data_IF_273079416504
#
_entry.id   IF_273079416504
#
_cell.length_a   1.000
_cell.length_b   1.000
_cell.length_c   1.000
_cell.angle_alpha   90.00
_cell.angle_beta   90.00
_cell.angle_gamma   90.00
#
_symmetry.space_group_name_H-M   'P 1'
#
loop_
_entity.id
_entity.type
_entity.pdbx_description
1 polymer ?
#
# COMPACT_ATOMS: atom_id res chain seq x y z
N UNK A 1 -14.46 -45.36 -4.83
CA UNK A 1 -15.98 -44.28 -4.25
C UNK A 1 -15.40 -44.06 -2.90
N UNK A 2 -14.29 -43.12 -2.68
CA UNK A 2 -13.50 -42.72 -1.36
C UNK A 2 -14.75 -41.34 -1.23
N UNK A 3 -15.61 -40.81 -0.43
CA UNK A 3 -16.39 -39.59 -0.01
C UNK A 3 -15.42 -39.01 1.10
N UNK A 4 -14.74 -37.88 0.79
CA UNK A 4 -13.89 -36.86 1.72
C UNK A 4 -14.56 -36.44 2.67
N UNK A 5 -14.37 -36.70 3.84
CA UNK A 5 -15.01 -36.45 4.91
C UNK A 5 -15.34 -35.00 4.98
N UNK A 6 -16.32 -34.82 5.00
CA UNK A 6 -17.40 -33.65 5.74
C UNK A 6 -17.12 -33.23 7.22
N UNK A 7 -16.78 -32.12 7.51
CA UNK A 7 -17.26 -31.73 8.88
C UNK A 7 -18.25 -30.77 9.05
N UNK A 8 -19.43 -31.26 9.65
CA UNK A 8 -20.84 -30.44 9.19
C UNK A 8 -20.31 -29.89 10.85
N UNK A 9 -20.19 -28.38 11.07
CA UNK A 9 -20.55 -27.50 12.09
C UNK A 9 -22.04 -27.03 12.41
N UNK A 10 -22.57 -27.65 13.28
CA UNK A 10 -23.82 -27.46 13.95
C UNK A 10 -23.85 -26.07 14.88
N UNK A 11 -24.55 -24.82 14.51
CA UNK A 11 -24.33 -23.63 15.86
C UNK A 11 -25.01 -24.34 17.13
N UNK A 12 -24.35 -24.53 18.15
CA UNK A 12 -24.86 -24.14 19.70
C UNK A 12 -24.62 -22.97 20.58
N UNK A 13 -25.59 -22.53 20.67
CA UNK A 13 -25.57 -21.11 21.07
C UNK A 13 -24.60 -21.10 22.45
N UNK A 14 -23.72 -21.79 22.49
CA UNK A 14 -22.61 -21.84 23.80
C UNK A 14 -21.06 -22.03 22.80
N UNK A 15 -20.63 -21.85 21.86
CA UNK A 15 -19.61 -22.35 21.32
C UNK A 15 -19.07 -21.33 20.94
N UNK A 16 -18.80 -20.35 20.87
CA UNK A 16 -18.57 -19.22 20.42
C UNK A 16 -18.03 -17.60 21.41
N UNK A 17 -18.54 -18.12 22.30
CA UNK A 17 -18.44 -16.61 23.26
C UNK A 17 -17.20 -17.39 24.53
N UNK A 18 -16.67 -18.50 24.63
CA UNK A 18 -15.81 -18.86 25.49
C UNK A 18 -13.98 -19.00 25.82
N UNK A 19 -13.53 -18.41 24.54
CA UNK A 19 -12.28 -18.41 24.69
C UNK A 19 -11.47 -16.90 24.30
N UNK A 20 -11.95 -16.02 24.35
CA UNK A 20 -11.54 -14.59 24.32
C UNK A 20 -11.64 -13.04 25.37
N UNK A 21 -11.11 -13.96 26.16
CA UNK A 21 -10.89 -12.58 26.81
C UNK A 21 -9.42 -13.25 27.61
N UNK A 22 -8.78 -12.93 26.83
CA UNK A 22 -7.10 -12.48 27.19
C UNK A 22 -6.71 -11.05 26.11
N UNK A 23 -6.50 -10.29 27.33
CA UNK A 23 -6.24 -8.96 26.32
C UNK A 23 -4.32 -8.96 26.25
N UNK A 24 -4.51 -9.59 24.89
CA UNK A 24 -3.11 -9.36 24.25
C UNK A 24 -2.46 -8.06 24.19
N UNK A 25 -1.33 -7.59 24.72
CA UNK A 25 -0.35 -6.59 24.85
C UNK A 25 -0.05 -6.92 23.14
N UNK A 26 -0.28 -6.16 22.45
CA UNK A 26 0.16 -6.18 21.03
C UNK A 26 1.56 -5.67 20.34
N UNK A 27 1.81 -5.20 21.54
CA UNK A 27 3.45 -4.75 21.27
C UNK A 27 4.52 -6.23 21.53
N UNK A 28 4.60 -7.24 21.83
CA UNK A 28 5.89 -8.28 22.22
C UNK A 28 6.01 -9.31 21.17
N UNK A 29 5.03 -9.62 20.56
CA UNK A 29 4.63 -10.93 19.74
C UNK A 29 5.21 -10.73 18.53
N UNK A 30 6.16 -10.42 17.63
CA UNK A 30 6.89 -10.03 16.43
C UNK A 30 8.36 -10.79 16.57
N UNK A 31 8.29 -11.79 16.98
CA UNK A 31 9.36 -12.65 16.24
C UNK A 31 8.84 -14.29 16.99
N UNK A 32 7.81 -14.99 15.56
CA UNK A 32 8.33 -16.47 15.73
C UNK A 32 7.73 -16.74 14.36
N UNK A 33 8.38 -17.45 13.79
CA UNK A 33 8.12 -17.97 11.99
C UNK A 33 7.88 -18.88 12.10
N UNK A 34 6.11 -18.90 12.48
CA UNK A 34 5.04 -19.47 11.74
C UNK A 34 3.63 -18.99 11.15
N UNK A 35 3.21 -18.24 10.41
CA UNK A 35 1.95 -17.90 10.42
C UNK A 35 1.58 -16.62 10.29
N UNK A 36 2.49 -15.33 10.35
CA UNK A 36 2.00 -13.99 11.05
C UNK A 36 0.48 -13.84 9.43
N UNK A 37 -0.22 -13.21 9.71
CA UNK A 37 -1.56 -13.16 8.99
C UNK A 37 -1.12 -11.88 8.11
N UNK A 38 -1.16 -12.26 6.99
CA UNK A 38 -0.65 -10.50 6.07
C UNK A 38 -1.81 -9.38 6.44
N UNK A 39 -1.42 -8.44 6.10
CA UNK A 39 -2.03 -7.19 6.07
C UNK A 39 -3.31 -7.09 5.76
N UNK A 40 -3.86 -7.52 4.70
CA UNK A 40 -4.81 -7.93 3.96
C UNK A 40 -5.80 -8.68 4.90
N UNK A 41 -5.19 -9.55 5.60
CA UNK A 41 -5.69 -11.02 6.33
C UNK A 41 -6.17 -9.88 7.67
N UNK A 42 -5.42 -9.34 8.32
CA UNK A 42 -6.13 -8.41 9.03
C UNK A 42 -6.90 -7.70 9.07
N UNK A 43 -7.09 -6.72 7.94
CA UNK A 43 -8.05 -6.14 7.45
C UNK A 43 -9.57 -6.89 7.53
N UNK A 44 -9.45 -7.62 6.87
CA UNK A 44 -10.37 -8.65 6.77
C UNK A 44 -11.37 -9.32 7.69
N UNK A 45 -10.14 -9.49 8.39
CA UNK A 45 -10.96 -10.10 10.08
C UNK A 45 -11.07 -9.36 11.11
N UNK A 46 -10.59 -7.71 10.64
CA UNK A 46 -11.36 -6.40 11.45
C UNK A 46 -12.71 -6.37 10.89
N UNK A 47 -12.99 -6.44 9.55
CA UNK A 47 -14.15 -5.94 9.06
C UNK A 47 -15.13 -7.35 9.09
N UNK A 48 -14.91 -8.59 9.42
CA UNK A 48 -15.42 -10.10 9.69
C UNK A 48 -16.53 -9.57 10.68
N UNK A 49 -15.87 -8.91 12.24
CA UNK A 49 -16.64 -8.76 12.85
C UNK A 49 -17.38 -7.46 13.48
N UNK A 50 -17.40 -6.59 12.43
CA UNK A 50 -18.21 -5.41 12.29
C UNK A 50 -19.50 -5.76 11.80
N UNK A 51 -20.90 -5.86 12.29
CA UNK A 51 -21.92 -6.33 11.98
C UNK A 51 -22.99 -4.88 12.17
N UNK A 52 -23.24 -4.44 10.96
CA UNK A 52 -23.92 -2.96 11.02
C UNK A 52 -25.48 -3.29 11.66
N UNK A 53 -26.01 -2.00 12.00
CA UNK A 53 -27.17 -2.08 13.12
C UNK A 53 -28.75 -2.41 11.85
N UNK A 54 -28.25 -1.10 10.94
CA UNK A 54 -29.55 -0.85 10.29
C UNK A 54 -29.32 -2.26 9.16
N UNK A 55 -30.81 -2.98 9.16
CA UNK A 55 -30.70 -3.83 8.23
C UNK A 55 -30.70 -3.61 6.91
N UNK A 56 -31.07 -2.59 6.18
CA UNK A 56 -30.64 -1.91 4.91
C UNK A 56 -28.75 -1.43 4.49
N UNK A 57 -28.00 -1.71 5.75
CA UNK A 57 -26.61 -2.43 5.79
C UNK A 57 -25.90 -3.21 5.46
N UNK A 58 -26.87 -4.35 6.20
CA UNK A 58 -26.21 -5.65 6.35
C UNK A 58 -27.02 -6.14 4.92
N UNK A 59 -27.82 -5.72 4.02
CA UNK A 59 -28.41 -6.07 2.74
C UNK A 59 -26.82 -5.67 1.71
N UNK A 60 -26.91 -4.41 1.75
CA UNK A 60 -26.18 -3.62 1.09
C UNK A 60 -24.42 -4.60 0.89
N UNK A 61 -24.10 -5.12 2.36
CA UNK A 61 -22.97 -5.86 2.19
C UNK A 61 -23.00 -7.22 1.96
N UNK A 62 -24.01 -7.83 2.20
CA UNK A 62 -24.66 -9.39 1.68
C UNK A 62 -24.72 -8.91 0.36
N UNK A 63 -25.11 -8.20 -0.26
CA UNK A 63 -25.20 -8.34 -1.79
C UNK A 63 -24.02 -8.25 -2.58
N UNK A 64 -23.24 -7.61 -2.03
CA UNK A 64 -21.76 -7.83 -2.07
C UNK A 64 -21.35 -8.36 -2.65
N UNK A 65 -21.20 -9.94 -1.18
CA UNK A 65 -20.83 -10.90 -0.74
C UNK A 65 -21.11 -11.97 -1.91
N UNK A 66 -22.30 -11.91 -1.64
CA UNK A 66 -23.29 -12.78 -3.09
C UNK A 66 -22.76 -12.61 -4.41
N UNK A 67 -22.18 -11.44 -4.78
CA UNK A 67 -22.31 -10.81 -6.13
C UNK A 67 -21.19 -11.48 -6.66
N UNK A 68 -19.84 -11.81 -5.43
CA UNK A 68 -18.22 -11.84 -5.86
C UNK A 68 -18.51 -13.77 -5.74
N UNK A 69 -18.66 -14.07 -4.53
CA UNK A 69 -18.82 -15.95 -3.97
C UNK A 69 -20.27 -16.55 -3.85
N UNK A 70 -20.86 -16.08 -4.70
CA UNK A 70 -22.60 -17.03 -4.85
C UNK A 70 -22.51 -17.29 -6.14
N UNK A 71 -22.91 -18.46 -5.87
CA UNK A 71 -23.24 -19.45 -7.30
C UNK A 71 -24.86 -19.47 -7.36
N UNK A 72 -25.81 -20.03 -8.66
CA UNK A 72 -26.79 -20.31 -8.55
C UNK A 72 -26.31 -21.73 -9.25
N UNK A 73 -27.22 -23.15 -8.54
CA UNK A 73 -26.83 -24.54 -9.14
C UNK A 73 -28.48 -24.86 -9.40
N UNK A 74 -28.68 -25.32 -10.42
CA UNK A 74 -29.97 -25.91 -10.94
C UNK A 74 -30.07 -26.96 -11.29
N UNK A 75 -29.89 -27.92 -10.47
CA UNK A 75 -30.16 -29.30 -10.91
C UNK A 75 -31.55 -30.16 -10.96
N UNK A 76 -31.69 -30.66 -11.92
CA UNK A 76 -33.20 -31.63 -12.05
C UNK A 76 -34.37 -31.05 -11.96
N UNK A 77 -34.21 -29.55 -11.82
CA UNK A 77 -36.00 -28.90 -11.07
C UNK A 77 -35.40 -28.29 -9.74
N UNK A 78 -34.52 -28.72 -8.99
CA UNK A 78 -34.29 -28.02 -7.78
C UNK A 78 -33.54 -26.70 -7.92
N UNK A 79 -33.62 -25.81 -7.07
CA UNK A 79 -32.48 -24.78 -7.47
C UNK A 79 -31.82 -24.79 -6.10
N UNK A 80 -30.68 -24.51 -6.16
CA UNK A 80 -29.81 -24.16 -5.05
C UNK A 80 -28.92 -22.89 -5.09
N UNK A 81 -28.73 -22.19 -3.87
CA UNK A 81 -27.48 -21.14 -3.91
C UNK A 81 -26.91 -21.47 -2.83
N UNK A 82 -25.27 -21.49 -3.44
CA UNK A 82 -24.08 -21.76 -3.01
C UNK A 82 -23.22 -20.55 -2.78
N UNK A 83 -22.80 -20.47 -1.62
CA UNK A 83 -21.67 -19.54 -1.71
C UNK A 83 -20.80 -20.20 -1.00
N UNK A 84 -19.18 -19.88 -1.97
CA UNK A 84 -18.12 -20.02 -1.73
C UNK A 84 -16.97 -19.46 -1.56
N UNK A 85 -15.86 -19.63 -0.30
CA UNK A 85 -14.86 -19.02 -0.01
C UNK A 85 -13.92 -19.61 1.03
N UNK A 86 -12.31 -19.17 0.02
CA UNK A 86 -11.46 -19.57 1.11
C UNK A 86 -11.05 -19.01 2.89
N UNK A 87 -11.88 -17.68 2.52
CA UNK A 87 -11.43 -17.34 3.93
C UNK A 87 -12.64 -17.44 5.08
N UNK A 88 -12.26 -17.92 6.18
CA UNK A 88 -13.03 -18.03 7.17
C UNK A 88 -13.85 -16.83 7.77
N UNK A 89 -13.01 -16.09 7.62
CA UNK A 89 -13.87 -15.04 8.25
C UNK A 89 -14.95 -13.97 7.51
N UNK A 90 -14.32 -14.28 6.14
CA UNK A 90 -16.19 -13.97 5.34
C UNK A 90 -16.85 -15.00 5.25
N UNK A 91 -16.53 -16.00 5.75
CA UNK A 91 -17.81 -17.27 5.37
C UNK A 91 -18.86 -17.38 6.98
N UNK A 92 -18.37 -17.10 7.95
CA UNK A 92 -19.00 -16.98 9.13
C UNK A 92 -19.76 -15.35 9.06
N UNK A 93 -18.88 -13.97 9.00
CA UNK A 93 -19.50 -13.23 8.28
C UNK A 93 -20.98 -13.15 7.33
N UNK A 94 -21.05 -13.85 6.32
CA UNK A 94 -21.81 -14.44 5.34
C UNK A 94 -22.95 -15.09 6.26
N UNK A 95 -22.65 -15.91 6.71
CA UNK A 95 -23.82 -16.82 8.35
C UNK A 95 -24.30 -16.04 8.79
N UNK A 96 -23.44 -14.79 9.65
CA UNK A 96 -24.00 -13.62 10.50
C UNK A 96 -24.98 -12.75 9.93
N UNK A 97 -24.89 -12.37 8.52
CA UNK A 97 -25.58 -11.58 7.94
C UNK A 97 -26.68 -12.27 7.11
N UNK A 98 -26.73 -13.33 6.79
CA UNK A 98 -28.03 -14.11 6.50
C UNK A 98 -29.07 -14.30 7.07
N UNK A 99 -28.19 -14.77 8.89
CA UNK A 99 -29.05 -15.23 10.01
C UNK A 99 -29.73 -13.89 10.76
N UNK A 100 -28.73 -12.76 10.79
CA UNK A 100 -29.09 -11.47 11.42
C UNK A 100 -30.49 -10.81 10.46
N UNK A 101 -30.70 -11.33 8.52
CA UNK A 101 -31.12 -10.19 8.03
C UNK A 101 -32.20 -11.12 7.83
N UNK A 102 -32.40 -11.95 7.29
CA UNK A 102 -33.39 -12.85 7.15
C UNK A 102 -34.21 -14.12 7.83
N UNK A 103 -33.27 -13.99 9.08
CA UNK A 103 -33.49 -15.21 10.08
C UNK A 103 -33.96 -16.96 9.48
N UNK A 104 -32.61 -17.03 8.57
CA UNK A 104 -32.23 -18.17 7.98
C UNK A 104 -31.19 -18.62 8.38
N UNK A 105 -31.67 -19.90 8.52
CA UNK A 105 -30.65 -20.74 9.14
C UNK A 105 -29.84 -21.81 8.25
N UNK A 106 -28.76 -21.48 8.17
CA UNK A 106 -27.71 -22.69 7.64
C UNK A 106 -26.59 -23.07 7.77
N UNK A 107 -26.20 -23.96 6.88
CA UNK A 107 -24.97 -24.80 7.48
C UNK A 107 -24.19 -24.50 6.58
N UNK A 108 -22.62 -24.10 7.51
CA UNK A 108 -20.90 -23.97 6.94
C UNK A 108 -20.34 -25.41 6.90
N UNK A 109 -20.28 -25.89 5.45
CA UNK A 109 -19.65 -27.07 5.23
C UNK A 109 -18.26 -26.94 4.95
N UNK A 110 -17.31 -27.36 5.20
CA UNK A 110 -15.63 -27.00 5.59
C UNK A 110 -14.75 -28.18 4.11
N UNK A 111 -14.46 -27.84 3.38
CA UNK A 111 -13.65 -29.21 2.56
C UNK A 111 -12.39 -28.92 2.53
N UNK A 112 -11.44 -29.33 2.99
CA UNK A 112 -10.06 -29.33 2.71
C UNK A 112 -9.40 -30.08 1.29
N UNK A 113 -8.72 -29.37 0.51
CA UNK A 113 -8.62 -30.11 -1.01
C UNK A 113 -6.86 -30.20 -0.62
N UNK A 114 -6.75 -31.62 -0.95
CA UNK A 114 -5.31 -32.42 -0.30
C UNK A 114 -4.46 -32.47 -0.74
N UNK A 115 -4.50 -32.09 -2.39
CA UNK A 115 -3.47 -32.06 -3.45
C UNK A 115 -2.29 -31.50 -3.98
N UNK A 116 -2.82 -30.17 -3.39
CA UNK A 116 -1.00 -29.11 -3.71
C UNK A 116 -1.08 -28.13 -2.35
N UNK A 117 -1.85 -28.11 -1.95
CA UNK A 117 -2.07 -26.81 -0.12
C UNK A 117 -2.95 -27.23 0.06
N UNK A 118 -2.77 -27.23 2.06
CA UNK A 118 -4.34 -27.83 2.55
C UNK A 118 -4.93 -26.71 2.35
N UNK A 119 -5.55 -26.44 1.78
CA UNK A 119 -6.60 -25.08 1.56
C UNK A 119 -8.15 -25.42 2.16
N UNK A 120 -8.32 -24.76 2.92
CA UNK A 120 -9.76 -24.51 3.26
C UNK A 120 -10.70 -24.14 2.96
N UNK A 121 -11.59 -24.35 1.82
CA UNK A 121 -12.96 -24.38 1.42
C UNK A 121 -14.23 -24.40 2.08
N UNK A 122 -14.87 -23.39 2.55
CA UNK A 122 -15.70 -23.12 3.04
C UNK A 122 -16.90 -22.73 1.98
N UNK A 123 -18.55 -23.41 2.18
CA UNK A 123 -19.34 -23.39 1.57
C UNK A 123 -20.31 -22.95 2.35
N UNK A 124 -21.49 -22.26 2.07
CA UNK A 124 -22.87 -21.95 2.69
C UNK A 124 -23.72 -22.38 1.61
N UNK A 125 -25.11 -23.00 1.87
CA UNK A 125 -25.64 -23.85 0.77
C UNK A 125 -27.03 -23.71 1.63
N UNK A 126 -27.75 -22.67 0.56
CA UNK A 126 -29.46 -22.83 0.88
C UNK A 126 -30.53 -23.22 -0.46
N UNK A 127 -31.45 -24.14 -0.17
CA UNK A 127 -31.96 -25.27 -0.81
C UNK A 127 -33.24 -24.58 -0.52
N UNK A 128 -34.31 -23.99 0.00
CA UNK A 128 -35.58 -23.81 0.22
C UNK A 128 -35.79 -22.36 -1.20
N UNK A 129 -36.62 -22.68 -1.70
CA UNK A 129 -36.57 -21.99 -2.85
C UNK A 129 -37.38 -20.70 -2.39
N UNK A 130 -38.15 -20.36 -1.34
CA UNK A 130 -38.66 -19.17 -0.82
C UNK A 130 -38.11 -18.46 0.12
N UNK A 131 -36.38 -19.16 0.33
CA UNK A 131 -35.57 -18.27 1.12
C UNK A 131 -34.65 -17.92 -0.01
N UNK A 132 -34.46 -18.44 -1.38
CA UNK A 132 -34.29 -18.16 -2.11
C UNK A 132 -34.53 -16.98 -3.17
N UNK A 133 -35.76 -17.20 -3.20
CA UNK A 133 -36.49 -16.02 -3.82
C UNK A 133 -36.64 -14.63 -3.12
N UNK A 134 -36.82 -15.18 -1.35
CA UNK A 134 -36.55 -13.18 -0.38
C UNK A 134 -35.42 -13.29 -0.34
N UNK A 135 -34.32 -13.40 -0.91
CA UNK A 135 -32.88 -13.40 -0.76
C UNK A 135 -32.70 -12.36 -2.14
N UNK A 136 -33.14 -12.91 -3.19
CA UNK A 136 -32.81 -12.61 -4.36
C UNK A 136 -33.97 -11.16 -4.74
N UNK A 137 -35.01 -11.30 -3.74
CA UNK A 137 -35.91 -9.74 -4.09
C UNK A 137 -35.53 -8.80 -3.22
N UNK A 138 -35.30 -9.48 -2.27
CA UNK A 138 -34.39 -8.30 -0.75
C UNK A 138 -33.24 -7.44 -1.55
N UNK A 139 -32.25 -8.62 -1.91
CA UNK A 139 -31.08 -7.89 -2.43
C UNK A 139 -31.03 -7.14 -3.49
N UNK A 140 -32.06 -7.33 -4.73
CA UNK A 140 -32.09 -7.01 -5.91
C UNK A 140 -31.05 -7.95 -6.76
N UNK A 141 -31.19 -8.94 -6.46
CA UNK A 141 -29.71 -9.93 -7.40
C UNK A 141 -30.69 -10.50 -8.20
N UNK A 142 -30.30 -10.75 -9.23
CA UNK A 142 -30.22 -11.46 -10.43
C UNK A 142 -29.59 -12.56 -11.09
N UNK A 143 -29.70 -13.46 -11.63
CA UNK A 143 -28.97 -14.03 -12.26
C UNK A 143 -28.03 -14.06 -13.42
N UNK A 144 -26.77 -13.55 -13.91
CA UNK A 144 -26.17 -13.44 -15.72
C UNK A 144 -26.81 -13.79 -16.71
N UNK A 145 -27.07 -12.76 -17.33
CA UNK A 145 -27.74 -13.61 -18.39
C UNK A 145 -26.58 -14.38 -19.45
N UNK A 146 -25.28 -13.77 -19.41
CA UNK A 146 -24.27 -14.80 -19.97
C UNK A 146 -23.95 -16.05 -19.43
N UNK A 147 -23.67 -15.80 -17.88
CA UNK A 147 -22.88 -16.79 -17.00
C UNK A 147 -24.24 -17.35 -15.99
N UNK A 148 -25.13 -18.11 -15.63
CA UNK A 148 -26.79 -18.05 -15.51
C UNK A 148 -26.30 -18.80 -13.62
N UNK A 149 -24.83 -19.14 -13.68
CA UNK A 149 -24.96 -19.48 -12.54
C UNK A 149 -24.18 -18.38 -11.10
N UNK A 150 -23.54 -17.21 -12.39
CA UNK A 150 -23.46 -15.77 -11.50
C UNK A 150 -24.50 -15.03 -11.40
N UNK A 151 -24.30 -14.11 -9.86
CA UNK A 151 -25.14 -13.26 -9.43
C UNK A 151 -25.05 -11.76 -9.77
N UNK A 152 -25.61 -11.21 -10.19
CA UNK A 152 -25.50 -9.75 -10.05
C UNK A 152 -26.90 -8.95 -9.57
N UNK A 153 -26.43 -7.32 -9.55
CA UNK A 153 -27.34 -6.10 -8.89
C UNK A 153 -27.95 -6.19 -10.69
N UNK A 154 -29.85 -6.25 -10.20
CA UNK A 154 -30.59 -5.69 -11.00
C UNK A 154 -30.59 -4.19 -11.11
N UNK A 155 -30.17 -3.26 -9.95
CA UNK A 155 -30.46 -2.21 -9.82
C UNK A 155 -29.66 -1.30 -9.34
N UNK A 156 -29.48 -0.57 -8.49
CA UNK A 156 -28.70 -0.03 -7.67
C UNK A 156 -29.15 0.30 -6.58
N UNK A 157 -30.57 0.37 -6.47
CA UNK A 157 -31.19 0.62 -5.16
C UNK A 157 -30.59 0.33 -3.83
N UNK A 158 -30.18 -0.73 -3.74
CA UNK A 158 -29.48 -1.59 -2.74
C UNK A 158 -28.27 -0.70 -1.71
N UNK A 159 -27.93 0.04 -2.85
CA UNK A 159 -26.61 0.92 -2.54
C UNK A 159 -26.60 2.52 -2.52
N UNK A 160 -28.26 2.88 -2.51
CA UNK A 160 -28.77 4.59 -2.56
C UNK A 160 -28.12 5.69 -1.65
N UNK A 161 -27.83 5.04 -0.42
CA UNK A 161 -27.31 5.68 0.81
C UNK A 161 -25.73 5.91 1.13
N UNK A 162 -25.31 6.46 1.51
CA UNK A 162 -24.21 6.60 1.77
C UNK A 162 -23.34 5.66 2.80
N UNK A 163 -23.94 5.30 3.79
CA UNK A 163 -23.80 4.30 4.31
C UNK A 163 -24.22 2.41 3.76
N UNK A 164 -25.03 2.65 2.89
CA UNK A 164 -25.05 1.16 2.14
C UNK A 164 -24.41 1.25 1.41
N UNK A 165 -23.32 2.21 0.67
CA UNK A 165 -22.18 2.43 -0.24
C UNK A 165 -21.21 2.14 0.69
N UNK A 166 -21.28 2.44 1.58
CA UNK A 166 -19.79 1.81 2.27
C UNK A 166 -20.08 0.31 2.93
N UNK A 167 -21.10 -0.09 3.44
CA UNK A 167 -21.15 -1.68 3.53
C UNK A 167 -21.11 -2.50 2.26
N UNK A 168 -21.14 -2.17 1.20
CA UNK A 168 -21.14 -2.58 0.05
C UNK A 168 -19.69 -2.55 -0.72
N UNK A 169 -18.71 -1.72 -0.72
CA UNK A 169 -17.60 -1.61 -0.53
C UNK A 169 -16.90 -2.50 0.41
N UNK A 170 -17.38 -2.75 1.80
CA UNK A 170 -16.74 -3.56 2.66
C UNK A 170 -17.32 -4.60 2.68
N UNK A 171 -17.99 -5.06 2.27
CA UNK A 171 -18.22 -6.78 1.40
C UNK A 171 -18.18 -7.15 -0.07
N UNK A 172 -17.73 -6.32 -0.58
CA UNK A 172 -16.97 -6.51 -1.97
C UNK A 172 -15.43 -6.57 -1.44
N UNK A 173 -14.56 -6.11 -0.89
CA UNK A 173 -13.25 -5.77 0.04
C UNK A 173 -13.02 -7.31 0.47
N UNK A 174 -14.29 -7.73 1.57
CA UNK A 174 -14.48 -9.27 2.30
C UNK A 174 -14.24 -10.15 0.94
N UNK A 175 -15.02 -9.96 0.42
CA UNK A 175 -15.15 -11.36 -0.68
C UNK A 175 -14.01 -11.29 -1.96
N UNK A 176 -13.50 -10.39 -2.29
CA UNK A 176 -12.63 -10.43 -3.81
C UNK A 176 -11.74 -9.50 -3.09
N UNK A 177 -11.29 -8.25 -2.33
CA UNK A 177 -10.48 -7.34 -2.59
C UNK A 177 -8.65 -8.24 -1.39
N UNK A 178 -7.72 -7.29 -2.13
CA UNK A 178 -6.89 -7.51 -1.14
C UNK A 178 -5.99 -6.13 -0.72
N UNK A 179 -5.02 -5.87 0.00
CA UNK A 179 -4.46 -5.13 -0.01
C UNK A 179 -2.80 -5.36 0.67
N UNK A 180 -1.78 -4.93 -0.30
CA UNK A 180 -0.68 -5.15 0.18
C UNK A 180 -0.06 -4.41 1.38
N UNK A 181 0.77 -5.28 1.85
CA UNK A 181 1.39 -4.42 3.02
C UNK A 181 2.14 -3.54 2.86
N UNK A 182 1.84 -2.40 4.25
CA UNK A 182 2.04 -1.19 3.81
C UNK A 182 3.59 -0.79 3.87
N UNK A 183 4.01 -1.62 4.36
CA UNK A 183 5.78 -1.65 4.72
C UNK A 183 6.39 -1.78 2.96
N UNK A 184 5.88 -2.62 2.13
CA UNK A 184 6.67 -2.89 0.78
C UNK A 184 5.84 -1.61 -0.08
N UNK A 185 4.74 -1.82 0.15
CA UNK A 185 4.14 -0.47 -1.04
C UNK A 185 2.53 -0.41 -0.80
N UNK A 186 1.85 0.39 -1.28
CA UNK A 186 0.68 0.95 -1.02
C UNK A 186 -0.37 0.71 -2.74
N UNK A 187 -0.93 -0.44 -2.24
CA UNK A 187 -1.90 -1.08 -3.33
C UNK A 187 -2.84 -1.63 -3.04
N UNK A 188 -4.15 -1.23 -3.03
CA UNK A 188 -5.30 -1.81 -2.57
C UNK A 188 -6.35 -2.43 -4.20
N UNK A 189 -6.43 -3.35 -3.73
CA UNK A 189 -8.01 -3.87 -5.28
C UNK A 189 -9.19 -4.73 -4.87
N UNK A 190 -9.93 -5.09 -5.51
CA UNK A 190 -11.18 -5.76 -6.04
C UNK A 190 -11.29 -6.14 -7.07
N UNK A 191 -11.06 -7.38 -6.79
CA UNK A 191 -11.02 -8.24 -7.75
C UNK A 191 -12.56 -8.57 -8.87
N UNK A 192 -13.30 -8.37 -10.06
CA UNK A 192 -14.54 -8.14 -10.49
C UNK A 192 -14.27 -9.26 -11.18
N UNK A 193 -15.80 -10.28 -11.80
CA UNK A 193 -15.90 -11.00 -12.88
C UNK A 193 -15.96 -10.71 -14.12
N UNK A 194 -16.55 -9.07 -14.71
CA UNK A 194 -16.76 -8.23 -15.13
C UNK A 194 -17.08 -7.01 -15.53
N UNK A 195 -16.93 -6.19 -16.59
CA UNK A 195 -16.35 -4.97 -16.74
C UNK A 195 -17.61 -3.96 -16.02
N UNK A 196 -18.28 -4.47 -15.92
CA UNK A 196 -20.02 -3.78 -15.53
C UNK A 196 -19.94 -3.42 -14.10
N UNK A 197 -19.54 -4.95 -13.55
CA UNK A 197 -19.45 -4.85 -11.96
C UNK A 197 -18.17 -3.96 -11.63
N UNK A 198 -17.23 -3.85 -12.35
CA UNK A 198 -16.18 -3.17 -11.74
C UNK A 198 -16.11 -1.33 -12.24
N UNK A 199 -17.01 -1.36 -13.14
CA UNK A 199 -17.62 0.11 -13.56
C UNK A 199 -18.46 0.58 -12.17
N UNK A 200 -19.38 -0.10 -11.61
CA UNK A 200 -20.37 -0.06 -10.74
C UNK A 200 -19.11 -0.22 -9.14
N UNK A 201 -18.81 -0.52 -9.12
CA UNK A 201 -17.95 -0.71 -8.09
C UNK A 201 -17.04 0.51 -7.66
N UNK A 202 -16.43 1.10 -9.06
CA UNK A 202 -15.45 2.74 -9.12
C UNK A 202 -16.55 3.81 -9.07
N UNK A 203 -17.67 3.49 -9.99
CA UNK A 203 -18.89 4.67 -8.92
C UNK A 203 -18.55 4.80 -7.87
N UNK A 204 -19.28 3.54 -7.13
CA UNK A 204 -19.33 3.71 -5.66
C UNK A 204 -18.24 4.43 -4.87
N UNK A 205 -16.93 3.71 -4.88
CA UNK A 205 -15.86 4.48 -4.68
C UNK A 205 -15.77 5.66 -5.08
N UNK A 206 -15.36 5.79 -6.14
CA UNK A 206 -15.61 7.47 -6.06
C UNK A 206 -16.64 8.64 -6.05
N UNK A 207 -17.85 8.38 -5.66
CA UNK A 207 -18.76 8.95 -4.75
C UNK A 207 -17.82 9.00 -3.34
N UNK A 208 -17.26 8.29 -2.91
CA UNK A 208 -16.23 9.37 -1.62
C UNK A 208 -14.95 9.79 -1.93
N UNK A 209 -15.10 10.63 -3.16
CA UNK A 209 -13.60 11.30 -3.57
C UNK A 209 -12.18 10.94 -3.89
N UNK A 210 -12.42 8.88 -4.00
CA UNK A 210 -11.10 8.17 -3.85
C UNK A 210 -11.04 8.45 -5.79
N UNK A 211 -9.72 7.73 -5.93
CA UNK A 211 -9.43 8.18 -7.57
C UNK A 211 -9.29 6.85 -8.05
N UNK A 212 -10.24 5.38 -7.53
CA UNK A 212 -9.82 4.33 -8.20
C UNK A 212 -10.26 4.17 -9.65
N UNK A 213 -8.96 3.25 -9.97
CA UNK A 213 -9.12 2.66 -11.72
C UNK A 213 -9.28 1.40 -11.62
N UNK A 214 -9.36 1.31 -12.98
CA UNK A 214 -10.01 -0.20 -13.47
C UNK A 214 -8.42 -0.48 -14.58
N UNK A 215 -8.62 -1.50 -14.31
CA UNK A 215 -7.98 -2.43 -15.26
C UNK A 215 -8.17 -4.11 -15.71
N UNK A 216 -8.14 -4.51 -16.95
CA UNK A 216 -8.35 -5.89 -16.93
C UNK A 216 -7.06 -6.65 -16.81
N UNK A 217 -7.19 -7.49 -16.09
CA UNK A 217 -6.23 -8.48 -16.19
C UNK A 217 -6.83 -10.07 -16.38
N UNK A 218 -6.01 -10.71 -17.45
CA UNK A 218 -6.87 -11.90 -17.93
C UNK A 218 -8.21 -12.33 -18.40
N UNK A 219 -9.50 -12.56 -17.59
CA UNK A 219 -10.48 -12.59 -17.63
C UNK A 219 -11.23 -11.51 -16.25
N UNK A 220 -10.63 -11.10 -15.81
CA UNK A 220 -10.91 -10.22 -14.80
C UNK A 220 -10.87 -8.80 -14.71
N UNK A 221 -12.03 -8.25 -14.15
CA UNK A 221 -11.49 -6.55 -14.17
C UNK A 221 -11.46 -6.48 -12.72
N UNK A 222 -10.10 -5.42 -12.12
CA UNK A 222 -9.82 -5.38 -10.78
C UNK A 222 -9.92 -3.47 -10.77
N UNK A 223 -10.68 -3.58 -9.89
CA UNK A 223 -10.63 -1.95 -9.65
C UNK A 223 -9.29 -1.78 -8.05
N UNK A 224 -8.60 -0.77 -8.54
CA UNK A 224 -7.52 -0.45 -7.50
C UNK A 224 -7.18 0.73 -7.08
N UNK A 225 -6.32 1.01 -5.93
CA UNK A 225 -6.11 2.30 -5.57
C UNK A 225 -4.99 2.32 -5.37
N UNK A 226 -3.37 3.17 -5.88
CA UNK A 226 -2.62 3.20 -5.51
C UNK A 226 -1.79 4.12 -4.44
N UNK A 227 -2.08 4.86 -4.48
CA UNK A 227 -2.19 6.00 -3.43
C UNK A 227 -2.01 5.74 -2.39
N UNK A 228 -1.05 6.18 -1.21
CA UNK A 228 -1.30 6.13 0.11
C UNK A 228 -2.36 6.61 1.15
N UNK A 229 -2.43 7.71 0.38
CA UNK A 229 -3.48 8.60 1.29
C UNK A 229 -5.09 8.21 0.60
N UNK A 230 -4.94 8.05 -0.07
CA UNK A 230 -6.54 7.42 -1.02
C UNK A 230 -6.79 6.00 -0.36
N UNK A 231 -5.70 5.18 0.17
CA UNK A 231 -5.88 3.88 0.84
C UNK A 231 -6.49 4.05 1.73
N UNK A 232 -5.85 4.97 2.94
CA UNK A 232 -6.22 5.48 4.37
C UNK A 232 -7.85 5.96 4.13
N UNK A 233 -8.11 6.79 3.00
CA UNK A 233 -9.95 7.42 2.81
C UNK A 233 -10.42 5.93 2.65
N UNK A 234 -9.92 4.66 1.93
CA UNK A 234 -10.86 3.30 1.78
C UNK A 234 -11.03 3.06 2.89
N UNK A 235 -9.80 2.53 3.66
CA UNK A 235 -10.06 2.35 4.87
C UNK A 235 -11.26 2.79 5.76
N UNK A 236 -10.99 4.30 6.40
CA UNK A 236 -11.87 5.03 6.85
C UNK A 236 -13.23 4.64 5.96
N UNK A 237 -13.48 4.70 4.77
CA UNK A 237 -14.78 4.06 3.94
C UNK A 237 -15.58 2.38 4.72
N UNK A 238 -14.49 2.03 4.65
CA UNK A 238 -14.83 0.75 5.16
C UNK A 238 -14.98 -0.09 6.57
N UNK A 239 -14.44 1.34 7.64
CA UNK A 239 -14.46 1.27 8.78
C UNK A 239 -13.75 0.72 9.11
N UNK A 240 -12.64 0.40 8.91
CA UNK A 240 -11.64 -0.59 8.91
C UNK A 240 -10.38 -0.03 9.71
N UNK A 241 -10.95 1.15 11.34
CA UNK A 241 -10.44 1.99 11.73
C UNK A 241 -8.44 1.28 12.52
N UNK A 242 -8.66 0.02 12.90
CA UNK A 242 -7.57 -0.79 13.31
C UNK A 242 -6.27 -0.28 12.39
N UNK A 243 -6.33 -1.03 10.94
CA UNK A 243 -5.58 -0.90 9.60
C UNK A 243 -5.63 0.33 9.38
N UNK A 244 -6.44 0.80 9.64
CA UNK A 244 -6.02 2.48 9.02
C UNK A 244 -5.49 2.85 10.06
N UNK A 245 -5.31 2.77 11.28
CA UNK A 245 -4.07 3.50 12.17
C UNK A 245 -2.59 3.11 11.74
N UNK A 246 -2.72 1.26 11.81
CA UNK A 246 -1.74 0.78 11.54
C UNK A 246 -0.80 0.96 10.16
N UNK A 247 -1.59 1.10 9.20
CA UNK A 247 -1.59 2.00 7.77
C UNK A 247 -0.59 3.51 8.00
N UNK A 248 -1.68 3.97 8.81
CA UNK A 248 -0.87 5.59 8.91
C UNK A 248 0.07 5.85 9.42
N UNK A 249 0.54 5.11 10.43
CA UNK A 249 1.86 5.29 11.34
C UNK A 249 2.89 5.07 10.81
N UNK A 250 2.54 3.66 9.62
CA UNK A 250 3.87 3.46 8.52
C UNK A 250 4.41 4.44 7.63
N UNK A 251 3.09 4.64 7.52
CA UNK A 251 3.31 5.82 6.40
C UNK A 251 4.13 7.09 7.21
N UNK A 252 3.76 7.54 8.35
CA UNK A 252 4.15 8.66 9.22
C UNK A 252 5.63 7.97 9.07
N UNK A 253 6.17 7.57 9.63
CA UNK A 253 7.67 6.80 9.94
C UNK A 253 8.24 6.83 8.59
N UNK A 254 7.79 6.36 7.32
CA UNK A 254 8.29 6.16 6.58
C UNK A 254 8.48 7.62 5.92
N UNK A 255 7.74 8.95 5.87
CA UNK A 255 8.01 10.17 5.61
C UNK A 255 8.77 10.63 6.52
N UNK A 256 8.87 10.63 7.63
CA UNK A 256 10.47 11.04 8.29
C UNK A 256 11.49 10.38 8.44
N UNK A 257 11.93 8.91 7.78
CA UNK A 257 13.21 8.21 7.22
C UNK A 257 13.44 9.16 6.21
N UNK A 258 12.11 9.14 5.46
CA UNK A 258 12.73 9.99 3.99
C UNK A 258 13.18 11.13 4.35
N UNK A 259 13.21 11.61 4.70
CA UNK A 259 13.25 13.51 4.97
C UNK A 259 14.61 13.67 5.96
N UNK A 260 14.61 12.69 6.89
CA UNK A 260 15.96 12.36 7.61
C UNK A 260 17.08 12.10 6.35
N UNK A 261 16.76 10.51 5.16
CA UNK A 261 17.57 10.52 4.20
C UNK A 261 17.82 11.42 3.63
N UNK A 262 16.76 12.79 3.08
CA UNK A 262 17.38 13.45 2.04
C UNK A 262 18.08 15.02 2.41
N UNK A 263 17.99 14.84 3.98
CA UNK A 263 18.74 15.66 4.24
C UNK A 263 20.51 15.37 4.13
N UNK A 264 20.92 14.38 5.00
CA UNK A 264 21.64 13.45 5.00
C UNK A 264 22.37 13.65 3.83
N UNK A 265 21.69 13.07 2.84
CA UNK A 265 22.53 13.19 1.43
C UNK A 265 22.61 13.90 0.90
N UNK A 266 22.00 15.90 1.09
CA UNK A 266 22.21 16.55 0.62
C UNK A 266 23.18 17.22 1.45
N UNK A 267 23.23 17.51 2.46
CA UNK A 267 24.69 17.35 3.46
C UNK A 267 25.98 16.51 2.58
N UNK A 268 25.31 15.65 2.69
CA UNK A 268 26.68 14.97 2.41
C UNK A 268 26.94 14.84 0.56
N UNK A 269 26.18 15.36 -0.32
CA UNK A 269 26.67 16.08 -1.32
C UNK A 269 27.49 17.00 -1.43
N UNK A 270 27.02 18.40 -0.18
CA UNK A 270 27.50 19.79 -0.18
C UNK A 270 29.39 19.78 0.13
N UNK A 271 29.53 18.49 1.45
CA UNK A 271 30.24 18.16 1.88
C UNK A 271 31.50 17.41 0.87
N UNK A 272 31.29 16.53 0.27
CA UNK A 272 31.99 16.23 -0.86
C UNK A 272 31.67 17.11 -2.25
N UNK A 273 31.53 18.10 -2.67
CA UNK A 273 31.82 19.20 -3.69
C UNK A 273 33.04 19.94 -2.77
N UNK A 274 32.89 20.67 -1.46
CA UNK A 274 33.99 21.25 -0.80
C UNK A 274 34.79 20.68 -0.56
N UNK A 275 35.10 19.44 -0.60
CA UNK A 275 36.26 18.85 -0.29
C UNK A 275 37.07 18.71 -1.36
N UNK A 276 36.68 18.16 -2.83
CA UNK A 276 36.98 18.40 -4.27
C UNK A 276 37.10 19.51 -4.73
N UNK A 277 36.31 20.48 -4.28
CA UNK A 277 37.07 21.35 -4.92
C UNK A 277 38.52 22.25 -3.79
N UNK A 278 38.82 21.51 -3.10
CA UNK A 278 39.52 22.10 -1.91
C UNK A 278 41.02 20.82 -2.34
N UNK A 279 40.81 19.67 -3.04
CA UNK A 279 41.84 19.02 -3.31
C UNK A 279 42.26 19.53 -4.47
N UNK A 280 41.29 19.76 -5.32
CA UNK A 280 41.55 20.45 -6.79
C UNK A 280 42.59 21.54 -6.87
N UNK A 281 41.67 22.93 -5.35
CA UNK A 281 42.74 23.47 -5.41
C UNK A 281 43.96 23.70 -5.37
N UNK A 282 44.39 22.68 -4.17
CA UNK A 282 45.73 22.37 -4.27
C UNK A 282 46.79 21.78 -4.92
N UNK A 283 46.14 20.80 -5.84
CA UNK A 283 46.43 20.52 -7.08
C UNK A 283 46.95 21.29 -7.66
N UNK A 284 46.08 22.30 -7.64
CA UNK A 284 45.85 23.56 -8.79
C UNK A 284 47.20 24.56 -8.08
N UNK A 285 47.20 24.68 -7.29
CA UNK A 285 48.46 25.30 -6.58
C UNK A 285 49.78 24.86 -6.17
N UNK A 286 49.68 23.78 -6.51
CA UNK A 286 51.27 23.27 -6.20
C UNK A 286 51.64 23.30 -7.65
N UNK A 287 51.06 23.04 -8.67
CA UNK A 287 51.47 22.93 -9.95
C UNK A 287 51.88 24.68 -10.74
N UNK A 288 51.24 25.77 -10.38
CA UNK A 288 51.67 26.74 -10.19
C UNK A 288 53.00 27.15 -9.22
N UNK A 289 52.89 26.56 -8.18
CA UNK A 289 53.94 27.07 -7.42
C UNK A 289 55.34 26.33 -8.24
N UNK A 290 55.41 25.33 -8.49
CA UNK A 290 56.43 24.52 -9.25
C UNK A 290 57.12 25.22 -10.25
N UNK A 291 55.83 25.64 -11.19
CA UNK A 291 55.96 25.98 -12.53
C UNK A 291 56.55 27.46 -12.94
N UNK A 292 55.93 28.44 -11.63
CA UNK A 292 55.54 30.17 -12.19
C UNK A 292 56.82 30.55 -10.41
N UNK A 293 56.42 29.60 -9.60
CA UNK A 293 56.59 30.29 -7.65
C UNK A 293 55.81 31.22 -7.41
N UNK A 294 55.93 31.28 -6.28
CA UNK A 294 54.65 32.42 -5.69
C UNK A 294 55.59 33.58 -5.45
N UNK A 295 56.21 34.17 -6.30
CA UNK A 295 57.41 35.10 -6.07
C UNK A 295 56.87 36.26 -7.52
N UNK A 296 56.22 35.59 -8.29
CA UNK A 296 55.88 35.83 -10.17
C UNK A 296 54.38 36.01 -9.66
N UNK A 297 53.88 35.85 -8.44
CA UNK A 297 52.14 36.17 -8.34
C UNK A 297 51.74 37.54 -7.66
N UNK A 298 50.67 37.75 -8.23
CA UNK A 298 50.12 38.77 -7.47
C UNK A 298 50.06 38.87 -5.95
N UNK A 299 50.58 39.73 -5.21
CA UNK A 299 50.67 39.28 -3.65
C UNK A 299 49.12 38.64 -3.01
N UNK A 300 47.81 39.03 -3.64
CA UNK A 300 46.74 38.86 -3.13
C UNK A 300 46.76 37.20 -3.74
N UNK A 301 47.15 36.52 -4.42
CA UNK A 301 47.17 35.30 -4.73
C UNK A 301 47.85 34.70 -4.58
N UNK A 302 49.06 35.01 -4.27
CA UNK A 302 50.01 34.17 -3.60
C UNK A 302 49.63 33.89 -1.87
N UNK A 303 49.29 35.21 -1.16
CA UNK A 303 48.96 34.71 0.19
C UNK A 303 47.49 33.82 0.14
N UNK A 304 45.95 34.12 -0.84
CA UNK A 304 45.61 33.18 -0.78
C UNK A 304 46.30 31.32 -0.86
N UNK A 305 47.43 31.30 -2.38
CA UNK A 305 47.30 30.18 -1.88
C UNK A 305 48.48 29.49 -1.13
N UNK A 306 49.49 30.35 -0.50
CA UNK A 306 50.04 30.00 0.87
C UNK A 306 48.48 29.62 1.99
N UNK A 307 47.62 30.57 2.40
CA UNK A 307 46.69 29.98 3.59
C UNK A 307 46.00 28.83 3.08
N UNK A 308 45.47 28.33 1.52
CA UNK A 308 45.21 26.88 1.18
C UNK A 308 46.15 26.03 1.10
N UNK A 309 46.88 26.15 1.08
CA UNK A 309 48.28 25.09 1.47
C UNK A 309 48.64 24.71 3.02
N UNK A 310 48.37 25.53 4.03
CA UNK A 310 48.69 25.79 5.05
C UNK A 310 47.25 24.95 5.69
N UNK A 311 46.13 25.46 5.26
CA UNK A 311 45.07 25.22 5.78
C UNK A 311 43.86 24.72 4.69
N UNK A 312 44.63 23.57 4.84
CA UNK A 312 43.36 22.43 3.38
C UNK A 312 41.82 22.52 3.83
N UNK A 313 41.71 22.39 4.94
CA UNK A 313 40.29 21.93 5.46
C UNK A 313 39.31 23.33 5.60
N UNK A 314 40.31 24.74 5.89
CA UNK A 314 39.16 25.64 5.68
C UNK A 314 38.48 26.09 5.01
N UNK A 315 37.50 26.78 5.17
CA UNK A 315 36.04 27.50 4.27
C UNK A 315 36.98 28.54 3.41
N UNK A 316 35.91 29.15 2.96
CA UNK A 316 36.45 30.16 1.86
C UNK A 316 36.19 31.22 2.62
N UNK A 317 35.45 30.84 4.00
CA UNK A 317 35.01 32.18 4.89
C UNK A 317 36.14 32.32 5.68
N UNK A 318 36.24 31.18 6.71
CA UNK A 318 37.79 31.14 7.10
C UNK A 318 38.99 31.73 6.44
N UNK A 319 39.44 31.18 5.40
CA UNK A 319 40.86 31.99 4.77
C UNK A 319 40.38 33.13 4.29
N UNK A 320 39.22 33.71 3.89
CA UNK A 320 38.64 35.63 3.87
C UNK A 320 39.44 36.15 5.26
N UNK A 321 39.39 35.58 6.27
CA UNK A 321 39.41 35.88 7.61
C UNK A 321 41.16 35.56 8.06
N UNK A 322 41.29 35.00 7.61
CA UNK A 322 42.69 35.25 7.77
C UNK A 322 43.85 35.56 6.64
N UNK A 323 43.55 36.48 6.02
CA UNK A 323 43.62 37.56 4.53
C UNK A 323 43.64 38.59 5.34
N UNK A 324 44.87 39.50 4.87
CA UNK A 324 45.23 40.54 5.03
C UNK A 324 45.48 41.98 3.73
N UNK A 325 44.76 42.52 3.83
CA UNK A 325 43.19 42.89 4.67
C UNK A 325 42.28 41.47 4.59
N UNK A 326 41.74 41.39 4.99
CA UNK A 326 40.23 39.91 4.73
C UNK A 326 39.62 40.59 4.10
N UNK A 327 38.69 39.51 3.53
CA UNK A 327 38.84 39.57 2.11
C UNK A 327 36.91 38.62 2.64
N UNK A 328 35.58 39.02 1.89
CA UNK A 328 34.58 38.16 1.77
C UNK A 328 34.88 36.21 0.88
N UNK A 329 33.73 35.84 1.34
CA UNK A 329 34.09 34.29 0.58
C UNK A 329 33.94 34.67 -1.02
N UNK A 330 33.39 35.63 -1.54
CA UNK A 330 33.49 35.75 -3.01
C UNK A 330 34.62 36.36 -3.81
N UNK A 331 35.65 36.90 -3.07
CA UNK A 331 36.91 37.26 -3.26
C UNK A 331 38.09 36.22 -3.09
N UNK A 332 37.99 35.33 -1.87
CA UNK A 332 38.41 34.33 -1.82
C UNK A 332 38.68 33.22 -2.93
N UNK A 333 37.00 33.21 -3.49
CA UNK A 333 36.65 32.16 -4.48
C UNK A 333 37.23 32.62 -5.76
N UNK A 334 36.94 33.54 -5.68
CA UNK A 334 37.69 35.02 -7.50
C UNK A 334 39.01 34.18 -7.41
N UNK A 335 39.85 34.57 -6.22
CA UNK A 335 41.59 34.19 -6.46
C UNK A 335 41.79 33.02 -6.49
N UNK A 336 41.34 31.93 -5.94
CA UNK A 336 41.24 30.50 -6.21
C UNK A 336 40.87 30.06 -7.87
N UNK A 337 40.13 30.68 -7.97
CA UNK A 337 39.64 30.31 -9.62
C UNK A 337 40.47 30.87 -10.70
N UNK A 338 41.00 32.03 -10.41
CA UNK A 338 42.23 32.41 -10.90
C UNK A 338 43.22 31.33 -10.96
N UNK A 339 43.82 30.91 -9.70
CA UNK A 339 44.96 29.88 -9.51
C UNK A 339 44.59 28.74 -10.63
N UNK A 340 43.37 28.40 -10.54
CA UNK A 340 42.93 27.38 -10.93
C UNK A 340 42.82 27.66 -12.72
N UNK A 341 42.84 28.46 -13.26
CA UNK A 341 42.96 28.62 -14.64
C UNK A 341 44.17 28.51 -14.79
N UNK A 342 45.18 29.55 -13.90
CA UNK A 342 46.39 29.47 -14.44
C UNK A 342 47.29 27.94 -14.70
N UNK A 343 46.98 27.25 -13.55
CA UNK A 343 47.25 25.81 -13.97
C UNK A 343 46.60 25.15 -14.77
N UNK A 344 45.35 25.20 -14.99
CA UNK A 344 45.12 24.68 -16.64
C UNK A 344 45.87 25.13 -17.69
N UNK A 345 46.21 25.81 -17.65
CA UNK A 345 46.79 26.90 -19.15
C UNK A 345 48.61 26.24 -18.93
N UNK A 346 48.92 26.11 -17.87
CA UNK A 346 50.28 25.66 -17.64
C UNK A 346 50.25 24.31 -18.29
N UNK A 347 49.16 23.07 -17.64
CA UNK A 347 48.66 21.84 -18.32
C UNK A 347 48.61 22.18 -20.07
N UNK A 348 47.66 22.75 -20.19
CA UNK A 348 47.54 23.12 -21.72
C UNK A 348 49.17 23.24 -22.72
N UNK A 349 50.01 24.05 -22.01
CA UNK A 349 51.25 23.88 -22.61
C UNK A 349 52.00 22.94 -22.48
N UNK A 350 51.67 22.38 -21.34
CA UNK A 350 52.95 21.02 -21.20
C UNK A 350 52.37 19.93 -22.20
N UNK A 351 50.95 19.86 -22.30
CA UNK A 351 50.30 18.62 -23.79
C UNK A 351 50.40 19.22 -25.30
N UNK A 352 51.00 20.36 -25.37
CA UNK A 352 51.07 21.35 -26.77
C UNK A 352 53.13 20.79 -27.02
N UNK A 353 53.82 20.22 -25.88
CA UNK A 353 55.00 20.42 -26.10
C UNK A 353 55.73 18.53 -26.56
N UNK A 354 54.28 17.91 -26.17
CA UNK A 354 55.03 16.40 -26.57
C UNK A 354 53.88 15.61 -27.97
N UNK A 355 53.60 16.39 -28.82
CA UNK A 355 53.19 16.62 -29.83
C UNK A 355 54.17 16.85 -31.27
#
# INVERSE_FOLDING_TARGET
NFIPDCLEIQNTDSGWNTEMHRKTDWSENRKDDKGEMSFSGMVKEELSRQIGLARHCKMAELAAILCSCGKMECFSGDSKLKIQTENEAVARKCFTLLQKTFNIETKIFVRENSHLKRVKVYTIEITDPEEIQVIFQALRLVTNSIDQDTLVLSDMLVVQQNCCKRAFIRGAFLASGSISDPEKGYHFEIVCSDAKRAEQLQTIIRSFSVDAKIVQRKKSHVVYVKEGAQIVDMLAVMEANVALMDLENIRILKEMRNSVNRKVNCETANINKTVNAAVKQMEDIKLVRQKIGFEQLNEGLAQVAELRMQYPEATLKELGMMLSPQVGKSGVNHRLRKLSAMADELREKQGGELL
#
